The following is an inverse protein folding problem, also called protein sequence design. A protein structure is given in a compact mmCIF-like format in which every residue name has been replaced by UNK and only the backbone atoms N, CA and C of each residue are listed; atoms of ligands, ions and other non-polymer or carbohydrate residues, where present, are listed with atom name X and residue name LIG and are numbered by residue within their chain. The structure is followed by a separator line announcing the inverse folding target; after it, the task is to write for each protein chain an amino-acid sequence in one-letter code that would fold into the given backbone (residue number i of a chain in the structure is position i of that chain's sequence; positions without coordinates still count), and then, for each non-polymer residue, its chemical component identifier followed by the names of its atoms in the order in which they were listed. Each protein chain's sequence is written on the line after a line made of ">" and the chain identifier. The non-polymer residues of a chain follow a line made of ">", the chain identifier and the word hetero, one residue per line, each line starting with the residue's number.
data_IF_088779372603
#
_entry.id   IF_088779372603
#
_cell.length_a   1.000
_cell.length_b   1.000
_cell.length_c   1.000
_cell.angle_alpha   90.00
_cell.angle_beta   90.00
_cell.angle_gamma   90.00
#
_symmetry.space_group_name_H-M   'P 1'
#
loop_
_entity.id
_entity.type
_entity.pdbx_description
1 polymer ?
#
# COMPACT_ATOMS: atom_id res chain seq x y z
N UNK A 1 -10.96 -1.26 -9.11
CA UNK A 1 -11.05 -0.15 -8.17
C UNK A 1 -10.35 1.30 -8.58
N UNK A 2 -10.86 2.30 -7.99
CA UNK A 2 -10.39 3.52 -8.41
C UNK A 2 -8.79 3.84 -7.91
N UNK A 3 -8.99 3.57 -6.80
CA UNK A 3 -7.45 4.04 -6.32
C UNK A 3 -5.91 3.27 -7.08
N UNK A 4 -6.28 2.50 -7.26
CA UNK A 4 -5.09 1.65 -8.50
C UNK A 4 -4.85 1.94 -9.77
N UNK A 5 -6.32 2.79 -10.39
CA UNK A 5 -6.15 3.65 -11.34
C UNK A 5 -5.41 4.80 -11.41
N UNK A 6 -5.53 6.29 -10.29
CA UNK A 6 -5.19 7.06 -9.72
C UNK A 6 -3.23 6.38 -9.40
N UNK A 7 -3.05 5.81 -8.84
CA UNK A 7 -1.68 5.53 -8.50
C UNK A 7 -0.87 4.94 -9.72
N UNK A 8 -1.33 4.74 -10.56
CA UNK A 8 -0.84 4.26 -11.98
C UNK A 8 -0.86 5.57 -12.92
N UNK A 9 -1.23 6.71 -12.58
CA UNK A 9 -1.61 7.78 -13.57
C UNK A 9 -0.24 8.41 -12.39
N UNK A 10 0.08 8.47 -11.18
CA UNK A 10 1.05 9.04 -10.07
C UNK A 10 2.10 8.22 -10.65
N UNK A 11 2.34 7.18 -10.85
CA UNK A 11 3.49 6.35 -11.16
C UNK A 11 4.34 6.82 -12.16
N UNK A 12 3.32 7.19 -13.26
CA UNK A 12 3.66 6.99 -14.50
C UNK A 12 4.34 8.53 -14.62
N UNK A 13 3.82 9.56 -14.30
CA UNK A 13 4.42 11.21 -13.92
C UNK A 13 5.06 10.82 -13.58
N UNK A 14 5.47 10.33 -12.15
CA UNK A 14 6.34 9.94 -11.48
C UNK A 14 8.09 10.07 -12.03
N UNK A 15 7.83 8.62 -13.21
CA UNK A 15 9.07 8.24 -13.88
C UNK A 15 9.14 9.67 -14.47
N UNK A 16 8.11 10.14 -15.49
CA UNK A 16 8.27 11.64 -16.17
C UNK A 16 9.33 11.94 -15.58
N UNK A 17 8.61 12.58 -14.70
CA UNK A 17 9.38 13.58 -13.95
C UNK A 17 10.97 13.44 -13.34
N UNK A 18 11.07 12.27 -12.61
CA UNK A 18 12.57 11.63 -12.20
C UNK A 18 12.84 10.30 -13.29
N UNK A 19 13.12 10.23 -14.33
CA UNK A 19 13.35 9.45 -15.01
C UNK A 19 14.76 8.15 -14.40
N UNK A 20 15.48 8.76 -13.47
CA UNK A 20 16.53 8.08 -13.00
C UNK A 20 16.05 7.68 -11.05
N UNK A 21 15.12 8.27 -10.91
CA UNK A 21 14.06 7.49 -9.72
C UNK A 21 13.83 6.07 -9.71
N UNK A 22 14.04 5.31 -8.45
CA UNK A 22 14.05 3.51 -8.22
C UNK A 22 12.84 3.89 -6.73
N UNK A 23 12.54 2.45 -7.08
CA UNK A 23 11.46 2.19 -6.10
C UNK A 23 12.06 1.37 -5.66
N UNK A 24 11.06 1.12 -3.86
CA UNK A 24 11.49 0.38 -2.89
C UNK A 24 10.12 0.02 -2.62
N UNK A 25 10.28 -1.00 -1.96
CA UNK A 25 8.63 -1.63 -0.94
C UNK A 25 9.40 -2.02 0.06
N UNK A 26 8.56 -1.03 0.66
CA UNK A 26 8.56 -1.00 1.95
C UNK A 26 7.62 -1.50 3.26
N UNK A 27 7.84 -2.45 4.68
CA UNK A 27 6.93 -2.99 5.00
C UNK A 27 7.38 -2.98 6.72
N UNK A 28 6.57 -1.92 7.19
CA UNK A 28 7.05 -1.47 8.96
C UNK A 28 6.12 -2.19 9.60
N UNK A 29 6.40 -3.18 10.49
CA UNK A 29 5.20 -3.82 11.61
C UNK A 29 5.38 -3.25 13.07
N UNK A 30 4.32 -3.45 13.66
CA UNK A 30 4.44 -3.01 15.09
C UNK A 30 3.95 -4.63 15.66
N UNK A 31 3.93 -4.61 17.37
CA UNK A 31 3.20 -5.92 17.82
C UNK A 31 1.82 -5.90 17.36
N UNK A 32 1.44 -7.20 17.68
CA UNK A 32 -0.52 -6.93 17.43
C UNK A 32 -1.47 -6.62 18.34
N UNK A 33 -2.23 -6.03 17.95
CA UNK A 33 -3.22 -5.54 19.24
C UNK A 33 -4.47 -6.30 19.25
N UNK A 34 -4.79 -6.70 20.63
CA UNK A 34 -5.33 -7.14 21.14
C UNK A 34 -7.06 -6.96 21.32
N UNK A 35 -7.56 -5.87 21.15
CA UNK A 35 -8.74 -4.93 21.50
C UNK A 35 -8.80 -3.76 20.61
N UNK A 36 -10.42 -3.74 19.94
CA UNK A 36 -10.17 -2.52 19.22
C UNK A 36 -9.45 -0.76 19.61
N UNK A 37 -9.27 -0.81 20.94
CA UNK A 37 -9.15 0.08 21.88
C UNK A 37 -7.40 0.37 21.61
N UNK A 38 -6.99 -0.62 21.87
CA UNK A 38 -5.35 -1.12 21.26
C UNK A 38 -5.36 -0.61 19.72
N UNK A 39 -6.06 -1.70 18.73
CA UNK A 39 -5.74 -0.87 17.63
C UNK A 39 -5.74 0.37 17.09
N UNK A 40 -7.08 0.90 17.71
CA UNK A 40 -6.99 2.31 17.27
C UNK A 40 -5.79 3.56 17.82
N UNK A 41 -5.12 3.25 18.95
CA UNK A 41 -4.59 3.88 19.23
C UNK A 41 -2.92 3.04 18.91
N UNK A 42 -2.53 1.52 18.01
CA UNK A 42 -2.10 1.84 17.31
C UNK A 42 -1.59 2.15 15.90
N UNK A 43 -3.01 2.20 15.12
CA UNK A 43 -2.97 2.85 14.00
C UNK A 43 -2.43 4.05 14.21
N UNK A 44 -2.65 5.00 15.24
CA UNK A 44 -2.15 6.99 15.49
C UNK A 44 -0.95 6.57 15.67
N UNK A 45 -0.58 5.47 16.80
CA UNK A 45 1.01 5.64 16.67
C UNK A 45 1.81 4.97 15.57
N UNK A 46 1.81 4.34 14.54
CA UNK A 46 1.49 3.83 12.92
C UNK A 46 1.62 5.30 12.30
N UNK A 47 0.85 5.91 11.97
CA UNK A 47 0.95 7.52 11.19
C UNK A 47 1.95 8.15 11.78
N UNK A 48 1.99 8.35 13.23
CA UNK A 48 2.83 9.49 13.80
C UNK A 48 4.15 9.07 13.71
N UNK A 49 4.65 7.78 14.03
CA UNK A 49 5.78 7.14 13.66
C UNK A 49 6.23 7.38 12.06
N UNK A 50 5.26 7.13 11.52
CA UNK A 50 5.31 7.43 9.50
C UNK A 50 6.33 8.39 9.63
N UNK A 51 5.46 9.74 10.00
CA UNK A 51 5.77 10.78 9.80
C UNK A 51 7.07 11.66 10.23
N UNK A 52 7.44 10.81 11.58
CA UNK A 52 9.01 11.01 12.05
C UNK A 52 10.08 10.42 11.05
N UNK A 53 10.20 9.36 10.59
CA UNK A 53 10.42 8.01 9.77
C UNK A 53 11.36 8.93 8.82
N UNK A 54 10.25 9.69 7.89
CA UNK A 54 10.24 10.04 6.63
C UNK A 54 10.81 11.71 6.50
N UNK A 55 11.07 11.93 7.52
CA UNK A 55 11.62 13.49 8.27
C UNK A 55 13.29 13.50 8.89
N UNK A 56 13.43 12.11 8.82
CA UNK A 56 14.72 11.35 9.79
C UNK A 56 15.90 12.11 7.79
N UNK A 57 16.96 12.28 8.61
CA UNK A 57 17.88 13.29 7.54
C UNK A 57 18.15 12.28 6.37
N UNK A 58 18.23 10.89 7.04
CA UNK A 58 18.82 9.70 6.31
C UNK A 58 18.02 9.44 5.37
N UNK A 59 16.73 9.61 5.22
CA UNK A 59 15.63 8.86 4.37
C UNK A 59 15.60 9.95 4.37
N UNK A 60 14.78 11.52 3.89
CA UNK A 60 14.71 12.61 3.51
C UNK A 60 15.47 13.08 2.49
N UNK A 61 16.70 12.97 2.44
CA UNK A 61 17.88 13.17 1.56
C UNK A 61 17.70 12.46 0.09
N UNK A 62 17.33 11.27 0.31
CA UNK A 62 16.82 10.30 -0.91
C UNK A 62 15.54 9.97 -1.53
N UNK A 63 14.79 10.21 -0.22
CA UNK A 63 13.16 10.57 -0.71
C UNK A 63 12.39 11.63 -1.78
N UNK A 64 12.07 10.62 -2.74
CA UNK A 64 11.39 11.91 -3.82
C UNK A 64 10.14 11.79 -3.26
N UNK A 65 9.56 10.75 -3.17
CA UNK A 65 7.87 10.67 -2.98
C UNK A 65 7.30 9.45 -2.36
N UNK A 66 6.29 9.22 -1.80
CA UNK A 66 6.11 8.33 -1.12
C UNK A 66 4.34 7.59 -1.40
N UNK A 67 3.42 6.44 -1.39
CA UNK A 67 2.53 5.99 -1.18
C UNK A 67 2.84 5.69 0.10
N UNK A 68 1.98 5.35 1.18
CA UNK A 68 1.94 4.71 2.24
C UNK A 68 0.45 4.30 2.75
N UNK A 69 0.25 2.89 2.59
CA UNK A 69 -1.11 2.62 3.07
C UNK A 69 -0.71 1.51 4.26
N UNK A 70 -1.99 1.68 4.82
CA UNK A 70 -2.08 0.89 6.63
C UNK A 70 -2.76 -0.49 5.99
N UNK A 71 -2.12 -1.33 6.17
CA UNK A 71 -2.62 -3.17 6.00
C UNK A 71 -3.15 -3.93 7.87
N UNK A 72 -4.31 -4.31 7.98
CA UNK A 72 -4.98 -5.23 8.85
C UNK A 72 -5.31 -6.41 8.64
N UNK A 73 -4.73 -7.43 9.05
CA UNK A 73 -4.96 -8.92 9.32
C UNK A 73 -5.12 -9.42 10.24
N UNK A 74 -6.21 -10.40 10.39
CA UNK A 74 -6.68 -10.91 11.90
C UNK A 74 -6.52 -12.18 11.94
N UNK A 75 -5.58 -12.49 12.59
CA UNK A 75 -5.23 -13.94 13.19
C UNK A 75 -6.39 -14.85 13.63
N UNK A 76 -6.80 -15.53 13.29
CA UNK A 76 -7.86 -16.93 13.15
C UNK A 76 -7.68 -17.05 14.70
N UNK A 77 -6.54 -17.57 15.08
CA UNK A 77 -5.94 -18.25 16.38
C UNK A 77 -6.18 -17.52 17.58
N UNK A 78 -6.01 -16.38 17.66
CA UNK A 78 -5.99 -15.29 19.14
C UNK A 78 -6.67 -14.51 19.18
N UNK A 79 -7.37 -13.92 17.79
CA UNK A 79 -8.28 -13.18 17.23
C UNK A 79 -7.25 -11.44 17.67
N UNK A 80 -6.25 -11.83 17.70
CA UNK A 80 -5.18 -10.66 17.42
C UNK A 80 -5.13 -10.20 16.10
N UNK A 81 -5.25 -8.26 15.99
CA UNK A 81 -4.94 -7.77 14.89
C UNK A 81 -3.55 -7.45 14.25
N UNK A 82 -3.05 -7.90 12.98
CA UNK A 82 -1.77 -7.48 12.73
C UNK A 82 -1.59 -6.28 11.70
N UNK A 83 -2.00 -5.25 12.55
CA UNK A 83 -1.51 -3.94 11.81
C UNK A 83 -0.16 -3.42 11.38
N UNK A 84 0.02 -3.09 10.52
CA UNK A 84 1.07 -2.63 9.18
C UNK A 84 1.19 -1.68 8.23
N UNK A 85 1.93 -1.20 8.25
CA UNK A 85 2.45 0.19 6.92
C UNK A 85 3.01 -1.17 5.59
N UNK A 86 2.29 -0.72 4.61
CA UNK A 86 2.97 -0.69 3.13
C UNK A 86 3.46 0.25 2.84
N UNK A 87 4.51 0.72 2.42
CA UNK A 87 5.07 2.05 1.57
C UNK A 87 6.12 1.63 0.08
N UNK A 88 5.30 2.24 -0.36
CA UNK A 88 5.88 2.14 -2.08
C UNK A 88 6.92 3.71 -1.93
N UNK A 89 7.68 3.29 -1.68
CA UNK A 89 8.72 4.69 -1.96
C UNK A 89 10.15 5.12 -3.22
N UNK A 90 9.36 6.31 -3.48
CA UNK A 90 10.25 6.54 -4.57
C UNK A 90 11.45 7.56 -4.49
N UNK A 91 12.89 7.19 -4.83
CA UNK A 91 13.82 7.61 -4.48
C UNK A 91 14.83 7.88 -5.17
N UNK A 92 15.98 8.92 -5.61
CA UNK A 92 17.17 9.38 -6.33
C UNK A 92 17.95 7.90 -6.29
N UNK A 93 18.09 8.06 -7.48
CA UNK A 93 19.41 6.78 -7.48
C UNK A 93 20.71 6.81 -6.87
N UNK A 94 21.11 7.95 -6.40
CA UNK A 94 22.20 8.45 -5.56
C UNK A 94 21.64 7.57 -4.58
N UNK A 95 20.84 7.11 -3.53
CA UNK A 95 20.68 6.10 -2.81
C UNK A 95 21.23 4.83 -2.56
N UNK A 96 21.51 4.72 -4.11
CA UNK A 96 22.70 3.11 -4.15
C UNK A 96 23.86 3.39 -4.60
N UNK A 97 24.23 5.00 -4.28
CA UNK A 97 25.66 4.88 -4.60
C UNK A 97 26.47 4.63 -3.57
N UNK A 98 26.28 5.13 -1.96
CA UNK A 98 27.07 5.54 -1.15
C UNK A 98 26.18 5.13 0.18
N UNK A 99 27.56 4.03 1.19
CA UNK A 99 27.06 3.77 2.49
C UNK A 99 26.21 4.54 3.14
N UNK A 100 26.72 6.23 3.67
CA UNK A 100 26.35 7.32 3.60
C UNK A 100 24.44 7.86 3.03
N UNK A 101 23.87 6.89 2.36
CA UNK A 101 22.68 7.17 1.20
C UNK A 101 22.18 6.14 1.33
N UNK A 102 22.55 4.61 1.20
CA UNK A 102 22.04 3.73 1.72
C UNK A 102 21.63 3.61 2.71
N UNK A 103 20.11 2.93 2.61
CA UNK A 103 19.88 2.05 3.99
C UNK A 103 19.30 0.71 4.17
N UNK A 104 19.84 -0.32 4.63
CA UNK A 104 19.84 -1.54 4.61
C UNK A 104 18.66 -1.70 5.50
N UNK A 105 18.31 -3.00 6.02
CA UNK A 105 17.02 -3.68 6.24
C UNK A 105 17.64 -3.28 8.07
N UNK A 106 18.79 -3.41 8.55
CA UNK A 106 19.07 -3.51 9.97
C UNK A 106 18.81 -1.79 10.52
N UNK A 107 19.33 -1.18 9.70
CA UNK A 107 19.27 -0.04 9.69
C UNK A 107 18.00 0.75 9.84
N UNK A 108 16.59 0.39 8.74
CA UNK A 108 15.73 0.85 8.74
C UNK A 108 14.63 0.37 10.20
N UNK A 109 15.07 -0.97 10.18
CA UNK A 109 14.28 -1.45 11.77
C UNK A 109 14.74 -0.52 12.78
N UNK A 110 16.33 -0.17 12.74
CA UNK A 110 16.34 0.91 13.93
C UNK A 110 16.22 2.37 14.10
N UNK A 111 16.14 3.13 12.88
CA UNK A 111 15.13 4.14 12.45
C UNK A 111 13.88 3.62 13.12
N UNK A 112 13.37 2.79 12.35
CA UNK A 112 11.72 2.70 12.48
C UNK A 112 11.43 2.55 13.95
N UNK A 113 12.06 1.55 15.25
CA UNK A 113 11.71 1.53 16.27
C UNK A 113 12.20 2.93 17.35
N UNK A 114 13.17 3.79 17.03
CA UNK A 114 13.51 4.79 17.21
C UNK A 114 12.18 5.73 16.72
N UNK A 115 11.15 5.93 15.86
CA UNK A 115 10.20 6.54 15.28
C UNK A 115 8.82 6.41 16.20
N UNK A 116 8.87 5.21 16.19
CA UNK A 116 7.22 4.38 16.63
C UNK A 116 8.11 4.63 18.34
N UNK A 117 9.46 4.74 19.10
CA UNK A 117 9.56 4.92 20.53
C UNK A 117 9.23 3.66 21.23
N UNK A 118 9.52 2.13 20.99
CA UNK A 118 9.07 0.98 21.41
C UNK A 118 10.79 0.22 22.14
N UNK A 119 10.69 -0.42 22.91
CA UNK A 119 11.63 -1.42 23.72
C UNK A 119 11.67 -2.62 23.23
N UNK A 120 11.37 -2.69 21.86
CA UNK A 120 11.14 -4.12 21.60
C UNK A 120 11.48 -3.69 20.04
N UNK A 121 12.40 -4.67 19.59
CA UNK A 121 13.08 -4.57 17.94
C UNK A 121 11.74 -5.41 16.73
N UNK A 122 11.35 -3.73 16.12
CA UNK A 122 10.14 -4.08 14.88
C UNK A 122 10.32 -5.05 14.12
N UNK A 123 10.16 -5.84 12.97
CA UNK A 123 10.06 -6.68 11.60
C UNK A 123 10.04 -5.42 10.89
N UNK A 124 10.84 -5.23 9.93
CA UNK A 124 11.33 -4.45 8.61
C UNK A 124 11.41 -5.37 7.63
N UNK A 125 10.62 -4.87 6.51
CA UNK A 125 11.00 -5.64 5.29
C UNK A 125 11.14 -4.83 4.54
N UNK A 126 12.42 -4.48 3.50
CA UNK A 126 12.72 -3.31 2.69
C UNK A 126 13.29 -4.19 1.29
N UNK A 127 12.26 -3.84 0.50
CA UNK A 127 13.33 -4.37 -1.35
C UNK A 127 13.06 -3.62 -2.44
N UNK A 128 14.11 -3.94 -3.85
CA UNK A 128 14.11 -3.02 -4.25
C UNK A 128 13.05 -3.34 -5.59
N UNK A 129 12.01 -2.51 -5.86
CA UNK A 129 11.35 -2.95 -7.00
C UNK A 129 12.27 -3.18 -8.28
N UNK A 130 12.31 -4.14 -9.23
CA UNK A 130 13.12 -4.61 -9.85
C UNK A 130 12.08 -4.52 -11.43
N UNK A 131 12.48 -3.99 -12.37
CA UNK A 131 12.30 -4.53 -13.96
C UNK A 131 11.87 -5.38 -14.13
N UNK A 132 10.70 -5.47 -14.26
CA UNK A 132 10.21 -6.73 -15.17
C UNK A 132 11.16 -7.36 -16.76
N UNK A 133 11.80 -8.04 -16.48
CA UNK A 133 12.73 -8.22 -18.08
C UNK A 133 11.66 -8.64 -19.58
N UNK A 134 10.52 -9.22 -19.17
CA UNK A 134 9.70 -9.48 -19.95
C UNK A 134 8.71 -8.43 -20.36
N UNK A 135 8.49 -7.85 -19.91
CA UNK A 135 7.55 -6.39 -20.15
C UNK A 135 8.21 -5.20 -21.00
N UNK A 136 9.69 -5.17 -21.72
CA UNK A 136 10.04 -4.24 -22.17
C UNK A 136 10.56 -2.94 -22.34
N UNK A 137 10.30 -1.64 -22.25
CA UNK A 137 10.96 -0.48 -21.78
C UNK A 137 10.27 -0.08 -20.71
N UNK A 138 8.61 -0.22 -20.21
CA UNK A 138 8.09 -0.02 -19.27
C UNK A 138 7.95 -0.78 -18.06
N UNK A 139 9.32 -1.59 -18.10
CA UNK A 139 9.35 -2.44 -17.07
C UNK A 139 9.31 -2.07 -15.58
N UNK A 140 9.95 -1.09 -15.09
CA UNK A 140 9.90 -0.78 -13.68
C UNK A 140 8.72 0.05 -13.12
N UNK A 141 8.28 0.72 -13.97
CA UNK A 141 6.62 1.41 -13.99
C UNK A 141 5.86 0.20 -13.51
N UNK A 142 5.57 -1.09 -14.52
CA UNK A 142 4.55 -2.27 -14.63
C UNK A 142 5.17 -2.72 -13.18
N UNK A 143 6.27 -2.85 -12.79
CA UNK A 143 6.34 -3.64 -11.48
C UNK A 143 6.15 -2.76 -10.06
N UNK A 144 6.20 -1.55 -10.39
CA UNK A 144 6.25 -0.40 -9.37
C UNK A 144 4.52 0.01 -8.84
N UNK A 145 3.73 -0.79 -10.28
CA UNK A 145 2.41 -0.86 -10.10
C UNK A 145 1.48 -2.09 -9.97
N UNK A 146 2.05 -3.12 -10.30
CA UNK A 146 2.16 -4.46 -9.54
C UNK A 146 2.23 -4.85 -7.91
N UNK A 147 3.57 -3.74 -7.50
CA UNK A 147 3.43 -3.94 -5.85
C UNK A 147 2.51 -2.72 -5.94
N UNK A 148 2.34 -1.56 -6.10
CA UNK A 148 1.13 -1.18 -5.53
C UNK A 148 -0.55 -1.20 -5.67
N UNK A 149 -0.43 -2.31 -6.48
CA UNK A 149 -1.86 -3.29 -6.08
C UNK A 149 -2.19 -3.59 -4.79
N UNK A 150 -1.13 -4.10 -4.12
CA UNK A 150 -1.01 -4.63 -2.81
C UNK A 150 -1.41 -3.84 -1.55
N UNK A 151 -0.62 -2.25 -2.02
CA UNK A 151 -1.03 -1.42 -0.89
C UNK A 151 -1.81 -1.19 -0.60
N UNK A 152 -3.18 -1.41 -2.31
CA UNK A 152 -4.43 -0.68 -2.05
C UNK A 152 -5.71 -1.75 -1.59
N UNK A 153 -5.17 -3.15 -1.53
CA UNK A 153 -6.14 -4.60 -1.32
C UNK A 153 -6.60 -4.47 -0.05
N UNK A 154 -7.58 -4.50 -0.22
CA UNK A 154 -8.08 -4.64 1.51
C UNK A 154 -7.73 -6.31 1.69
N UNK A 155 -6.87 -6.22 2.78
CA UNK A 155 -7.29 -7.63 3.73
C UNK A 155 -8.42 -8.02 3.82
N UNK A 156 -8.30 -9.95 3.70
CA UNK A 156 -9.56 -10.34 3.72
C UNK A 156 -9.69 -11.32 5.02
N UNK A 157 -10.89 -11.07 5.78
CA UNK A 157 -11.23 -11.28 7.62
C UNK A 157 -12.48 -11.78 7.25
N UNK A 158 -12.79 -11.86 6.51
CA UNK A 158 -14.23 -13.11 6.78
C UNK A 158 -14.08 -14.78 6.86
N UNK A 159 -14.85 -15.08 7.67
CA UNK A 159 -14.43 -15.88 8.07
C UNK A 159 -16.27 -17.16 7.39
N UNK A 160 -16.05 -18.38 7.84
CA UNK A 160 -17.22 -19.02 8.22
C UNK A 160 -18.40 -18.78 9.56
N UNK A 161 -17.68 -18.03 10.16
CA UNK A 161 -18.30 -17.76 11.58
C UNK A 161 -19.21 -16.16 11.70
N UNK A 162 -20.35 -16.20 10.83
CA UNK A 162 -20.87 -14.84 11.07
C UNK A 162 -20.44 -14.17 12.02
N UNK A 163 -20.89 -14.76 13.32
CA UNK A 163 -20.83 -13.90 15.00
C UNK A 163 -19.33 -13.43 15.11
N UNK A 164 -18.25 -14.02 14.72
CA UNK A 164 -16.85 -13.31 15.07
C UNK A 164 -16.72 -12.69 13.84
N UNK A 165 -17.44 -12.03 12.78
CA UNK A 165 -17.16 -11.55 11.63
C UNK A 165 -17.84 -10.04 12.09
N UNK A 166 -19.37 -10.47 12.51
CA UNK A 166 -19.39 -9.02 13.16
C UNK A 166 -18.65 -8.27 14.41
N UNK A 167 -18.64 -9.32 14.87
CA UNK A 167 -17.47 -8.61 15.62
C UNK A 167 -16.14 -7.77 15.45
N UNK A 168 -15.47 -8.55 14.82
CA UNK A 168 -14.12 -8.14 13.57
C UNK A 168 -14.30 -6.98 13.09
N UNK A 169 -15.90 -7.01 12.54
CA UNK A 169 -16.30 -5.60 11.56
C UNK A 169 -16.42 -4.75 12.70
N UNK A 170 -16.89 -4.89 13.36
CA UNK A 170 -17.42 -3.61 14.45
C UNK A 170 -16.22 -2.93 15.54
N UNK A 171 -15.23 -3.44 15.72
CA UNK A 171 -13.56 -3.05 16.03
C UNK A 171 -12.83 -2.93 14.57
N UNK A 172 -13.13 -3.25 13.34
CA UNK A 172 -12.23 -2.71 12.46
C UNK A 172 -12.90 -0.97 12.52
N UNK A 173 -14.64 -0.97 12.20
CA UNK A 173 -15.06 0.08 11.81
C UNK A 173 -14.92 1.22 13.25
N UNK A 174 -14.55 0.78 14.36
CA UNK A 174 -14.64 1.95 15.50
C UNK A 174 -12.93 2.27 15.76
N UNK A 175 -11.70 1.45 15.23
CA UNK A 175 -10.76 1.59 15.35
C UNK A 175 -10.13 2.23 13.95
N UNK A 176 -10.92 2.11 12.89
CA UNK A 176 -10.72 2.96 11.68
C UNK A 176 -11.30 4.03 11.58
N UNK A 177 -12.07 4.37 12.48
CA UNK A 177 -12.64 5.82 12.60
C UNK A 177 -12.59 7.04 12.63
N UNK A 178 -11.78 7.70 11.59
CA UNK A 178 -11.21 9.55 11.90
C UNK A 178 -9.75 8.78 11.41
N UNK A 179 -9.25 7.99 10.96
CA UNK A 179 -7.92 7.90 10.73
C UNK A 179 -7.85 7.17 9.30
N UNK A 180 -6.62 8.05 9.19
CA UNK A 180 -6.15 7.96 7.10
C UNK A 180 -5.10 6.67 7.04
N UNK A 181 -6.00 5.90 6.18
CA UNK A 181 -5.19 4.42 5.96
C UNK A 181 -4.08 4.95 4.66
N UNK A 182 -4.54 5.67 3.59
CA UNK A 182 -3.91 5.84 2.77
C UNK A 182 -3.24 7.24 2.45
N UNK A 183 -2.00 7.62 2.41
CA UNK A 183 -1.08 8.77 2.63
C UNK A 183 0.06 8.93 1.03
N UNK A 184 -0.20 9.80 0.50
CA UNK A 184 1.32 9.99 -0.42
C UNK A 184 1.54 11.14 0.10
N UNK A 185 2.86 11.34 0.02
CA UNK A 185 4.02 12.45 0.36
C UNK A 185 4.98 13.06 -0.71
N UNK A 186 5.59 13.72 -0.69
CA UNK A 186 6.87 14.52 -2.00
C UNK A 186 6.12 14.73 -3.27
N UNK A 187 6.65 14.22 -4.04
CA UNK A 187 6.50 14.10 -5.32
C UNK A 187 5.00 13.37 -6.05
N UNK A 188 5.10 11.98 -4.73
CA UNK A 188 3.71 11.90 -5.21
C UNK A 188 2.39 13.01 -4.79
N UNK A 189 2.17 12.73 -4.05
CA UNK A 189 1.48 14.23 -3.46
C UNK A 189 1.33 15.29 -4.30
N UNK A 190 2.29 16.27 -5.21
CA UNK A 190 2.46 16.78 -5.97
C UNK A 190 1.86 16.43 -7.41
N UNK A 191 2.17 15.61 -8.02
CA UNK A 191 1.39 14.75 -9.14
C UNK A 191 0.04 14.42 -9.26
N UNK A 192 -0.52 13.94 -7.86
CA UNK A 192 -1.99 14.03 -7.06
C UNK A 192 -2.80 15.35 -7.16
N UNK A 193 -2.23 16.41 -6.82
CA UNK A 193 -2.76 17.73 -6.95
C UNK A 193 -2.68 18.30 -7.91
N UNK A 194 -1.61 18.21 -8.80
CA UNK A 194 -1.32 18.99 -10.49
C UNK A 194 -2.69 17.86 -10.94
N UNK A 195 -2.90 16.83 -11.30
CA UNK A 195 -3.87 16.06 -11.77
C UNK A 195 -5.18 15.91 -11.80
N UNK A 196 -5.66 16.56 -10.55
CA UNK A 196 -6.86 17.04 -9.65
C UNK A 196 -7.36 15.77 -9.36
N UNK A 197 -6.40 14.46 -9.15
CA UNK A 197 -7.41 13.26 -8.73
C UNK A 197 -7.72 13.19 -7.70
N UNK A 198 -9.32 12.92 -7.36
CA UNK A 198 -9.95 12.72 -6.45
C UNK A 198 -9.42 12.60 -4.86
N UNK A 199 -9.59 13.28 -3.41
CA UNK A 199 -9.65 12.32 -2.39
C UNK A 199 -10.38 11.06 -2.23
N UNK A 200 -9.56 10.26 -2.12
CA UNK A 200 -9.64 8.46 -2.11
C UNK A 200 -10.73 8.39 -0.57
N UNK A 201 -9.77 9.21 0.20
CA UNK A 201 -11.23 9.08 1.44
C UNK A 201 -12.20 9.43 2.09
N UNK A 202 -12.16 10.55 0.80
CA UNK A 202 -13.95 11.43 0.80
C UNK A 202 -14.38 11.68 -0.18
N UNK A 203 -13.63 10.74 -1.40
CA UNK A 203 -14.26 10.68 -3.12
C UNK A 203 -15.83 10.15 -3.37
N UNK A 204 -16.52 10.61 -4.59
CA UNK A 204 -17.17 9.50 -4.81
C UNK A 204 -16.55 8.37 -5.20
N UNK A 205 -16.86 7.03 -5.06
CA UNK A 205 -16.07 5.91 -4.63
C UNK A 205 -16.81 4.84 -6.03
N UNK A 206 -18.20 5.53 -6.50
CA UNK A 206 -18.96 4.94 -7.80
C UNK A 206 -18.80 5.43 -8.65
N UNK A 207 -17.97 6.26 -8.94
CA UNK A 207 -17.95 6.76 -10.88
C UNK A 207 -16.14 6.88 -10.68
N UNK A 208 -16.02 5.48 -11.93
CA UNK A 208 -14.45 5.62 -11.85
C UNK A 208 -13.91 6.31 -12.94
N UNK A 209 -14.02 7.45 -13.39
CA UNK A 209 -13.86 8.28 -14.62
C UNK A 209 -15.30 8.84 -15.39
N UNK A 210 -14.56 9.36 -16.63
CA UNK A 210 -15.46 10.35 -17.46
C UNK A 210 -16.35 8.82 -18.19
N UNK A 211 -16.86 8.27 -17.88
CA UNK A 211 -17.26 6.85 -18.66
C UNK A 211 -18.59 6.56 -17.10
N UNK A 212 -19.63 6.99 -17.57
CA UNK A 212 -20.80 7.30 -17.19
C UNK A 212 -21.51 5.86 -17.92
N UNK A 213 -20.93 4.29 -17.46
CA UNK A 213 -21.72 3.24 -17.49
C UNK A 213 -23.32 3.57 -18.02
N UNK A 214 -24.19 3.40 -19.12
CA UNK A 214 -25.42 3.25 -18.68
C UNK A 214 -26.02 1.67 -18.13
N UNK A 215 -26.57 1.98 -17.60
CA UNK A 215 -27.48 1.20 -16.95
C UNK A 215 -27.92 -0.31 -17.38
N UNK A 216 -27.64 -0.51 -19.31
CA UNK A 216 -27.80 -1.12 -20.31
C UNK A 216 -26.08 -2.16 -20.62
N UNK A 217 -25.30 -0.85 -20.40
CA UNK A 217 -23.85 -1.54 -20.55
C UNK A 217 -23.50 -2.15 -19.23
N UNK A 218 -24.09 -1.87 -17.50
CA UNK A 218 -23.46 -2.78 -16.60
C UNK A 218 -24.50 -3.91 -16.77
N UNK A 219 -25.64 -4.26 -17.19
CA UNK A 219 -26.56 -5.59 -17.64
C UNK A 219 -25.94 -6.50 -18.61
N UNK A 220 -24.99 -5.32 -20.01
CA UNK A 220 -24.23 -6.27 -21.12
C UNK A 220 -23.10 -7.12 -20.42
N UNK A 221 -22.70 -6.98 -19.18
CA UNK A 221 -21.29 -7.98 -18.58
C UNK A 221 -21.39 -9.08 -18.61
N UNK A 222 -20.96 -10.15 -19.31
CA UNK A 222 -21.50 -10.96 -19.47
C UNK A 222 -20.15 -11.27 -18.67
N UNK A 223 -20.78 -12.55 -17.46
CA UNK A 223 -19.82 -13.31 -16.48
C UNK A 223 -19.20 -14.60 -17.42
N UNK A 224 -17.96 -14.60 -17.79
CA UNK A 224 -17.10 -15.46 -17.92
C UNK A 224 -16.46 -16.30 -17.14
N UNK A 225 -17.01 -17.33 -16.56
CA UNK A 225 -16.00 -18.15 -15.86
C UNK A 225 -15.47 -19.65 -16.04
N UNK A 226 -13.44 -18.85 -16.69
CA UNK A 226 -12.82 -19.36 -16.89
C UNK A 226 -12.23 -20.86 -15.77
N UNK A 227 -12.50 -21.85 -15.89
CA UNK A 227 -11.95 -22.96 -14.68
C UNK A 227 -10.63 -23.31 -15.72
N UNK A 228 -9.44 -23.42 -14.61
CA UNK A 228 -8.75 -24.14 -15.04
C UNK A 228 -8.15 -25.74 -14.90
N UNK A 229 -7.87 -26.42 -16.18
CA UNK A 229 -7.95 -28.07 -16.34
C UNK A 229 -6.18 -28.31 -16.34
N UNK A 230 -6.32 -28.97 -14.68
CA UNK A 230 -4.09 -29.34 -14.88
C UNK A 230 -3.99 -30.34 -15.73
N UNK A 231 -4.86 -31.39 -15.68
CA UNK A 231 -4.71 -32.06 -17.34
C UNK A 231 -4.46 -31.61 -18.46
N UNK A 232 -5.39 -30.78 -19.41
CA UNK A 232 -4.97 -29.90 -20.16
C UNK A 232 -4.45 -28.98 -19.86
N UNK A 233 -3.91 -28.67 -18.91
CA UNK A 233 -2.93 -26.97 -18.81
C UNK A 233 -3.63 -25.94 -19.50
N UNK A 234 -4.92 -25.78 -19.44
CA UNK A 234 -5.78 -24.95 -20.29
C UNK A 234 -6.76 -24.38 -19.99
N UNK A 235 -7.13 -23.37 -19.63
CA UNK A 235 -8.48 -22.48 -19.28
C UNK A 235 -9.76 -23.44 -20.25
N UNK A 236 -10.85 -23.53 -19.99
CA UNK A 236 -12.08 -23.62 -19.89
C UNK A 236 -13.44 -22.76 -19.93
N UNK A 237 -13.75 -22.10 -20.62
CA UNK A 237 -14.79 -20.84 -20.37
C UNK A 237 -16.41 -22.08 -20.23
N UNK A 238 -16.95 -21.17 -19.08
CA UNK A 238 -18.12 -21.83 -18.95
C UNK A 238 -19.33 -20.84 -19.32
#
# INVERSE_FOLDING_TARGET
>A
MKNSSQLKQIIAEAVVREPKGRFLFLTLTVKNAYSAEELKSSLRALTKAFGKLSRYKKVSKNLLGYLRSTEITVNEHDGSYNQHLHVLLFVRSSYFKSSDSYINQEEWTRLWQKALKVDYEPVVHVQVVKANKRKGTDSLQASAEETAKYEVKSADYMTVDDERNLVVIKNLEYALAGTRQISYGGLFKQIKQDLKLEDVENGDLIHVGDEDYTKEQMEAAEEVVAKWDFKKQNYFIW
#
